data_IF_726301255559
#
_entry.id   IF_726301255559
#
_cell.length_a   1.000
_cell.length_b   1.000
_cell.length_c   1.000
_cell.angle_alpha   90.00
_cell.angle_beta   90.00
_cell.angle_gamma   90.00
#
_symmetry.space_group_name_H-M   'P 1'
#
loop_
_entity.id
_entity.type
_entity.pdbx_description
1 polymer ?
#
# COMPACT_ATOMS: atom_id res chain seq x y z
N UNK A 1 44.60 24.98 29.65
CA UNK A 1 43.79 25.01 30.86
C UNK A 1 42.25 25.87 30.40
N UNK A 2 41.50 25.48 29.90
CA UNK A 2 40.70 24.33 29.91
C UNK A 2 39.91 24.25 28.22
N UNK A 3 40.09 23.00 27.95
CA UNK A 3 38.97 22.37 27.39
C UNK A 3 37.31 23.07 27.53
N UNK A 4 36.24 23.22 26.19
CA UNK A 4 35.12 23.86 26.26
C UNK A 4 34.12 23.20 25.26
N UNK A 5 34.35 22.21 25.26
CA UNK A 5 33.30 21.59 23.70
C UNK A 5 32.04 22.46 23.74
N UNK A 6 31.60 22.64 22.91
CA UNK A 6 30.22 23.12 22.51
C UNK A 6 30.23 22.16 20.98
N UNK A 7 30.33 20.93 20.99
CA UNK A 7 29.70 20.12 19.84
C UNK A 7 28.32 21.11 19.47
N UNK A 8 28.17 21.58 19.21
CA UNK A 8 27.08 21.50 18.34
C UNK A 8 26.32 20.00 17.69
N UNK A 9 25.21 19.56 18.74
CA UNK A 9 24.62 18.19 18.28
C UNK A 9 24.39 18.39 17.01
N UNK A 10 24.69 18.24 15.88
CA UNK A 10 24.46 18.12 13.93
C UNK A 10 22.63 17.59 14.30
N UNK A 11 21.89 18.85 13.95
CA UNK A 11 20.32 18.40 14.03
C UNK A 11 20.03 17.44 13.15
N UNK A 12 19.65 16.26 13.87
CA UNK A 12 19.64 15.06 12.92
C UNK A 12 19.19 15.26 12.09
N UNK A 13 19.51 14.59 11.02
CA UNK A 13 18.96 14.53 9.75
C UNK A 13 18.11 14.02 9.37
N UNK A 14 16.70 14.93 10.12
CA UNK A 14 15.44 14.07 9.83
C UNK A 14 15.29 13.43 8.41
N UNK A 15 15.45 12.37 8.02
CA UNK A 15 15.07 12.02 7.15
C UNK A 15 14.09 12.64 6.02
N UNK A 16 13.62 12.84 5.24
CA UNK A 16 12.39 12.89 4.82
C UNK A 16 11.06 12.25 5.10
N UNK A 17 9.57 13.27 5.40
CA UNK A 17 8.78 12.74 6.68
C UNK A 17 7.95 11.31 6.05
N UNK A 18 8.04 10.52 6.89
CA UNK A 18 7.49 9.06 6.20
C UNK A 18 6.42 9.47 6.31
N UNK A 19 5.56 9.36 4.97
CA UNK A 19 4.67 8.90 4.11
C UNK A 19 3.60 7.66 4.25
N UNK A 20 2.55 7.73 4.21
CA UNK A 20 1.97 6.62 4.20
C UNK A 20 2.13 5.73 2.93
N UNK A 21 3.12 6.25 1.53
CA UNK A 21 3.08 5.76 0.75
C UNK A 21 4.55 4.87 1.06
N UNK A 22 5.42 5.12 1.86
CA UNK A 22 6.73 4.54 2.68
C UNK A 22 6.21 2.61 2.98
N UNK A 23 4.99 2.63 3.46
CA UNK A 23 4.71 1.64 4.06
C UNK A 23 4.76 0.09 2.87
N UNK A 24 4.93 -0.97 2.50
CA UNK A 24 5.54 -1.95 1.93
C UNK A 24 3.74 -2.18 1.23
N UNK A 25 3.11 -2.40 2.35
CA UNK A 25 1.65 -3.01 2.50
C UNK A 25 0.51 -1.74 2.07
N UNK A 26 0.82 -0.57 1.77
CA UNK A 26 -0.08 0.82 1.41
C UNK A 26 -0.78 0.45 0.40
N UNK A 27 0.18 0.17 -0.84
CA UNK A 27 -0.45 0.06 -2.06
C UNK A 27 -1.46 -1.73 -2.23
N UNK A 28 -0.87 -2.68 -1.69
CA UNK A 28 -1.89 -3.80 -1.96
C UNK A 28 -2.78 -3.73 -0.65
N UNK A 29 -3.41 -3.19 0.64
CA UNK A 29 -4.29 -3.04 0.85
C UNK A 29 -5.18 -2.06 0.46
N UNK A 30 -4.96 -0.97 -0.19
CA UNK A 30 -5.72 -0.19 -1.14
C UNK A 30 -6.11 -0.75 -2.32
N UNK A 31 -5.09 -2.02 -3.06
CA UNK A 31 -6.23 -2.65 -3.90
C UNK A 31 -6.66 -3.77 -3.85
N UNK A 32 -6.62 -4.29 -2.46
CA UNK A 32 -7.78 -5.17 -1.89
C UNK A 32 -9.10 -4.51 -1.39
N UNK A 33 -9.49 -3.13 -1.30
CA UNK A 33 -10.32 -2.49 -0.87
C UNK A 33 -11.16 -2.17 -2.37
N UNK A 34 -9.88 -1.98 -3.16
CA UNK A 34 -10.81 -1.72 -4.60
C UNK A 34 -11.21 -3.39 -5.53
N UNK A 35 -10.70 -4.16 -5.19
CA UNK A 35 -11.26 -5.31 -5.58
C UNK A 35 -12.45 -6.06 -4.58
N UNK A 36 -12.50 -5.57 -3.55
CA UNK A 36 -13.77 -6.07 -2.61
C UNK A 36 -14.77 -5.26 -3.38
N UNK A 37 -14.96 -3.73 -3.75
CA UNK A 37 -15.16 -3.18 -4.52
C UNK A 37 -15.94 -3.55 -5.54
N UNK A 38 -14.59 -3.64 -6.80
CA UNK A 38 -15.68 -4.12 -7.94
C UNK A 38 -16.15 -5.33 -8.13
N UNK A 39 -15.90 -6.73 -7.06
CA UNK A 39 -16.83 -7.78 -6.51
C UNK A 39 -17.74 -7.76 -6.28
N UNK A 40 -18.10 -6.36 -5.48
CA UNK A 40 -19.45 -6.40 -5.05
C UNK A 40 -20.29 -5.85 -5.80
N UNK A 41 -19.69 -4.79 -6.47
CA UNK A 41 -20.88 -4.20 -7.69
C UNK A 41 -20.74 -4.86 -8.92
N UNK A 42 -19.83 -5.60 -9.26
CA UNK A 42 -20.15 -6.78 -10.24
C UNK A 42 -21.12 -8.11 -10.18
N UNK A 43 -21.12 -8.14 -8.60
CA UNK A 43 -22.05 -9.56 -8.41
C UNK A 43 -23.28 -9.20 -7.71
N UNK A 44 -22.95 -8.47 -6.31
CA UNK A 44 -23.95 -8.43 -5.67
C UNK A 44 -24.78 -7.09 -5.74
N UNK A 45 -24.45 -6.22 -6.18
CA UNK A 45 -25.23 -5.12 -6.53
C UNK A 45 -26.04 -5.17 -7.45
N UNK A 46 -27.35 -5.69 -7.48
CA UNK A 46 -28.85 -5.42 -7.87
C UNK A 46 -28.84 -4.32 -8.69
N UNK A 47 -28.84 -2.84 -8.39
CA UNK A 47 -29.30 -1.68 -9.08
C UNK A 47 -29.36 -1.52 -10.39
N UNK A 48 -30.80 -1.45 -11.19
CA UNK A 48 -30.87 -1.22 -12.58
C UNK A 48 -30.05 -0.38 -13.37
N UNK A 49 -30.00 0.79 -12.73
CA UNK A 49 -28.87 1.63 -13.33
C UNK A 49 -27.70 1.20 -13.62
N UNK A 50 -26.99 0.05 -12.65
CA UNK A 50 -25.69 -0.28 -13.53
C UNK A 50 -25.48 -1.32 -14.34
N UNK A 51 -27.03 -2.13 -14.95
CA UNK A 51 -27.11 -2.46 -15.90
C UNK A 51 -27.04 -1.75 -17.28
N UNK A 52 -27.94 -0.65 -17.36
CA UNK A 52 -27.80 0.19 -18.72
C UNK A 52 -26.46 0.96 -18.74
N UNK A 53 -25.78 1.12 -18.30
CA UNK A 53 -24.36 2.00 -18.01
C UNK A 53 -23.09 1.54 -18.40
N UNK A 54 -23.32 -0.09 -18.83
CA UNK A 54 -22.10 -0.71 -19.08
C UNK A 54 -21.06 -0.87 -18.42
N UNK A 55 -21.45 -0.17 -16.76
CA UNK A 55 -20.35 -0.22 -15.74
C UNK A 55 -20.18 -1.80 -14.81
N UNK A 56 -21.24 -2.51 -15.16
CA UNK A 56 -21.34 -3.95 -14.73
C UNK A 56 -20.31 -4.21 -15.35
N UNK A 57 -19.88 -4.72 -16.59
CA UNK A 57 -18.87 -5.06 -17.25
C UNK A 57 -17.55 -4.90 -17.18
N UNK A 58 -17.26 -3.51 -16.89
CA UNK A 58 -15.99 -2.65 -15.86
C UNK A 58 -15.81 -3.39 -15.07
N UNK A 59 -16.61 -3.88 -14.13
CA UNK A 59 -16.71 -4.33 -12.45
C UNK A 59 -16.07 -5.52 -12.87
N UNK A 60 -16.88 -6.51 -13.28
CA UNK A 60 -16.43 -7.70 -13.94
C UNK A 60 -14.89 -8.13 -14.05
N UNK A 61 -14.72 -7.39 -15.17
CA UNK A 61 -13.19 -7.38 -15.57
C UNK A 61 -12.59 -6.92 -14.72
N UNK A 62 -12.46 -5.69 -14.03
CA UNK A 62 -11.58 -4.48 -12.99
C UNK A 62 -11.79 -5.43 -11.92
N UNK A 63 -12.29 -6.60 -11.05
CA UNK A 63 -12.26 -7.33 -10.33
C UNK A 63 -11.10 -8.51 -10.56
N UNK A 64 -11.23 -9.63 -11.42
CA UNK A 64 -10.01 -10.46 -11.56
C UNK A 64 -8.76 -9.33 -11.84
N UNK A 65 -8.25 -8.55 -12.71
CA UNK A 65 -7.64 -7.40 -12.71
C UNK A 65 -6.73 -6.55 -11.71
N UNK A 66 -7.30 -6.56 -10.98
CA UNK A 66 -7.37 -5.68 -9.21
C UNK A 66 -7.10 -6.64 -8.47
N UNK A 67 -7.97 -8.18 -7.99
CA UNK A 67 -7.08 -9.37 -7.09
C UNK A 67 -6.11 -9.75 -7.63
N UNK A 68 -6.08 -10.12 -8.88
CA UNK A 68 -4.61 -10.47 -9.04
C UNK A 68 -3.14 -9.32 -8.81
N UNK A 69 -3.67 -8.06 -9.18
CA UNK A 69 -2.65 -7.12 -8.59
C UNK A 69 -2.69 -7.23 -7.34
N UNK A 70 -3.34 -7.06 -5.92
CA UNK A 70 -3.85 -6.34 -5.01
C UNK A 70 -3.12 -8.37 -4.78
N UNK A 71 -3.22 -9.53 -4.99
CA UNK A 71 -1.92 -10.52 -4.99
C UNK A 71 -0.24 -10.57 -4.95
N UNK A 72 -0.23 -9.91 -6.00
CA UNK A 72 0.59 -9.70 -6.18
C UNK A 72 1.89 -8.78 -5.71
N UNK A 73 1.38 -8.06 -5.33
CA UNK A 73 1.74 -6.77 -4.40
C UNK A 73 1.64 -6.87 -2.78
N UNK A 74 0.99 -7.79 -2.74
CA UNK A 74 1.09 -8.36 -1.09
C UNK A 74 1.97 -9.35 -0.75
N UNK A 75 2.54 -10.53 -2.05
CA UNK A 75 3.27 -11.42 -1.78
C UNK A 75 5.19 -10.18 -1.82
N UNK A 76 5.26 -9.52 -2.91
CA UNK A 76 6.11 -7.97 -2.58
C UNK A 76 6.09 -7.45 -1.30
N UNK A 77 5.29 -6.84 -1.02
CA UNK A 77 5.04 -5.78 0.21
C UNK A 77 5.67 -6.95 1.89
N UNK A 78 4.90 -8.34 1.69
CA UNK A 78 5.34 -8.72 2.67
C UNK A 78 6.76 -9.35 2.96
N UNK A 79 7.39 -9.52 1.47
CA UNK A 79 9.04 -9.70 0.96
C UNK A 79 9.95 -8.47 1.94
N UNK A 80 9.49 -7.69 0.82
CA UNK A 80 10.27 -6.40 1.53
C UNK A 80 10.13 -5.84 2.88
N UNK A 81 8.87 -6.03 3.61
CA UNK A 81 8.67 -6.03 4.89
C UNK A 81 9.29 -7.22 5.88
N UNK A 82 9.70 -8.22 5.47
CA UNK A 82 10.47 -9.34 6.18
C UNK A 82 11.88 -8.63 5.71
N UNK A 83 12.49 -8.69 4.66
CA UNK A 83 13.85 -7.55 4.65
C UNK A 83 14.54 -6.57 5.24
N UNK A 84 13.44 -5.63 5.54
CA UNK A 84 13.43 -4.36 6.50
C UNK A 84 13.78 -5.18 8.09
N UNK A 85 12.61 -5.75 8.77
CA UNK A 85 13.05 -6.48 9.69
C UNK A 85 14.55 -7.46 10.21
N UNK A 86 15.00 -7.63 9.00
CA UNK A 86 16.35 -9.18 9.08
C UNK A 86 17.18 -7.41 9.05
N UNK A 87 16.86 -6.90 8.22
CA UNK A 87 18.35 -5.48 8.03
C UNK A 87 17.91 -4.18 9.78
N UNK A 88 17.06 -4.44 10.26
CA UNK A 88 16.77 -3.83 11.70
C UNK A 88 16.99 -4.39 12.51
N UNK A 89 16.83 -5.73 12.74
CA UNK A 89 17.22 -6.11 13.66
C UNK A 89 18.50 -7.13 14.16
N UNK A 90 19.78 -6.54 12.89
CA UNK A 90 20.88 -6.71 13.47
C UNK A 90 22.15 -5.11 13.68
N UNK A 91 21.33 -4.35 13.38
CA UNK A 91 22.05 -3.54 13.98
C UNK A 91 21.83 -2.95 15.87
#
# INVERSE_FOLDING_TARGET
MTDGASREEDPEEKGPPKTPFDNPLFLPVLLWIFAVWFGYDGWINTDEHMLESGTLWFNRIGFPVVALAALWFTVRGIRERREEREKGGSA
#
